data_IF_402367267139
#
_entry.id   IF_402367267139
#
_cell.length_a   1.000
_cell.length_b   1.000
_cell.length_c   1.000
_cell.angle_alpha   90.00
_cell.angle_beta   90.00
_cell.angle_gamma   90.00
#
_symmetry.space_group_name_H-M   'P 1'
#
loop_
_entity.id
_entity.type
_entity.pdbx_description
1 polymer ?
2 non-polymer ?
3 water ?
#
# COMPACT_ATOMS: atom_id res chain seq x y z
N UNK A 1 26.31 18.19 23.48
CA UNK A 1 25.25 17.81 24.40
C UNK A 1 24.00 18.49 23.90
N UNK A 2 24.09 19.78 23.60
CA UNK A 2 22.92 20.42 22.99
C UNK A 2 22.71 19.98 21.54
N UNK A 3 23.73 19.41 20.89
CA UNK A 3 23.51 18.82 19.58
C UNK A 3 22.46 17.70 19.62
N UNK A 4 22.31 17.02 20.77
CA UNK A 4 21.31 15.96 20.88
C UNK A 4 19.98 16.42 21.48
N UNK A 5 19.89 17.66 21.92
CA UNK A 5 18.72 18.09 22.64
C UNK A 5 17.45 18.04 21.78
N UNK A 6 17.56 18.36 20.49
CA UNK A 6 16.36 18.26 19.66
C UNK A 6 15.80 16.84 19.71
N UNK A 7 16.68 15.86 19.49
CA UNK A 7 16.15 14.51 19.44
C UNK A 7 15.67 14.07 20.82
N UNK A 8 16.31 14.53 21.90
CA UNK A 8 15.84 14.15 23.24
C UNK A 8 14.45 14.72 23.54
N UNK A 9 14.20 15.98 23.19
CA UNK A 9 12.88 16.56 23.40
C UNK A 9 11.84 15.88 22.52
N UNK A 10 12.20 15.60 21.26
CA UNK A 10 11.30 14.89 20.37
C UNK A 10 10.91 13.54 20.94
N UNK A 11 11.88 12.83 21.51
CA UNK A 11 11.61 11.55 22.13
C UNK A 11 10.68 11.71 23.30
N UNK A 12 10.94 12.69 24.18
CA UNK A 12 10.10 12.86 25.36
C UNK A 12 8.64 13.12 24.96
N UNK A 13 8.43 14.01 23.99
CA UNK A 13 7.05 14.32 23.58
C UNK A 13 6.40 13.16 22.86
N UNK A 14 7.19 12.44 22.06
CA UNK A 14 6.68 11.27 21.36
C UNK A 14 6.27 10.17 22.34
N UNK A 15 7.09 9.94 23.36
CA UNK A 15 6.76 8.98 24.39
C UNK A 15 5.53 9.39 25.16
N UNK A 16 5.38 10.69 25.45
CA UNK A 16 4.16 11.13 26.11
C UNK A 16 2.92 10.77 25.28
N UNK A 17 2.94 11.07 23.98
CA UNK A 17 1.79 10.72 23.15
C UNK A 17 1.60 9.22 23.03
N UNK A 18 2.70 8.46 22.90
CA UNK A 18 2.63 7.01 22.87
C UNK A 18 1.92 6.48 24.10
N UNK A 19 2.33 6.94 25.28
CA UNK A 19 1.72 6.46 26.53
C UNK A 19 0.25 6.86 26.59
N UNK A 20 -0.07 8.09 26.17
CA UNK A 20 -1.45 8.57 26.17
C UNK A 20 -2.33 7.70 25.27
N UNK A 21 -1.86 7.42 24.05
CA UNK A 21 -2.63 6.61 23.11
C UNK A 21 -2.80 5.21 23.68
N UNK A 22 -1.75 4.66 24.29
CA UNK A 22 -1.87 3.33 24.88
C UNK A 22 -2.65 3.33 26.20
N UNK A 23 -3.05 4.49 26.70
CA UNK A 23 -3.76 4.54 27.97
C UNK A 23 -5.27 4.72 27.81
N UNK A 24 -5.78 4.84 26.59
CA UNK A 24 -7.22 5.07 26.38
C UNK A 24 -7.79 3.95 25.52
N UNK A 25 -9.12 3.92 25.44
CA UNK A 25 -9.79 2.76 24.86
C UNK A 25 -9.72 2.78 23.34
N UNK A 26 -10.21 1.69 22.76
CA UNK A 26 -10.15 1.51 21.32
C UNK A 26 -10.85 2.64 20.57
N UNK A 27 -12.02 3.08 21.04
CA UNK A 27 -12.74 4.13 20.34
C UNK A 27 -11.93 5.42 20.28
N UNK A 28 -11.28 5.78 21.39
CA UNK A 28 -10.45 6.98 21.37
C UNK A 28 -9.21 6.79 20.52
N UNK A 29 -8.60 5.61 20.57
CA UNK A 29 -7.45 5.33 19.70
C UNK A 29 -7.84 5.48 18.24
N UNK A 30 -9.02 4.97 17.86
CA UNK A 30 -9.48 5.12 16.48
C UNK A 30 -9.74 6.59 16.16
N UNK A 31 -10.27 7.35 17.14
CA UNK A 31 -10.49 8.79 16.91
C UNK A 31 -9.16 9.53 16.71
N UNK A 32 -8.16 9.17 17.51
CA UNK A 32 -6.83 9.77 17.38
C UNK A 32 -6.24 9.44 16.01
N UNK A 33 -6.35 8.16 15.62
CA UNK A 33 -5.90 7.75 14.30
C UNK A 33 -6.59 8.58 13.20
N UNK A 34 -7.91 8.71 13.31
CA UNK A 34 -8.66 9.46 12.33
C UNK A 34 -8.15 10.88 12.23
N UNK A 35 -7.80 11.47 13.39
CA UNK A 35 -7.31 12.84 13.41
C UNK A 35 -5.96 12.97 12.71
N UNK A 36 -5.07 11.99 12.91
CA UNK A 36 -3.77 12.06 12.27
C UNK A 36 -3.80 11.46 10.87
N UNK A 37 -4.92 10.83 10.49
CA UNK A 37 -5.06 10.15 9.21
C UNK A 37 -4.77 11.12 8.07
N UNK A 38 -3.91 10.70 7.16
CA UNK A 38 -3.59 11.46 5.96
C UNK A 38 -2.98 12.83 6.18
N UNK A 42 -0.15 9.44 3.85
CA UNK A 42 0.31 8.99 5.15
C UNK A 42 1.73 8.42 5.07
N UNK A 43 2.61 8.88 5.97
CA UNK A 43 4.01 8.38 5.94
C UNK A 43 4.10 6.90 6.27
N UNK A 44 5.13 6.27 5.72
CA UNK A 44 5.41 4.84 5.90
C UNK A 44 6.71 4.74 6.70
N UNK A 45 6.59 4.46 7.99
CA UNK A 45 7.75 4.45 8.87
C UNK A 45 8.43 3.10 9.03
N UNK A 46 7.83 2.01 8.52
CA UNK A 46 8.37 0.66 8.68
C UNK A 46 8.59 0.32 10.16
N UNK A 47 7.60 0.59 11.00
CA UNK A 47 7.77 0.36 12.44
C UNK A 47 7.76 -1.13 12.74
N UNK A 48 6.93 -1.91 12.02
CA UNK A 48 6.84 -3.36 12.23
C UNK A 48 8.20 -4.04 12.26
N UNK A 49 9.11 -3.66 11.37
CA UNK A 49 10.38 -4.38 11.31
C UNK A 49 11.27 -4.14 12.53
N UNK A 50 10.99 -3.12 13.35
CA UNK A 50 11.84 -2.76 14.47
C UNK A 50 11.37 -3.34 15.81
N UNK A 51 10.26 -4.07 15.81
CA UNK A 51 9.73 -4.63 17.05
C UNK A 51 10.58 -5.79 17.52
N UNK A 52 11.00 -5.75 18.79
CA UNK A 52 11.77 -6.84 19.37
C UNK A 52 10.94 -8.10 19.55
N UNK A 53 11.49 -9.22 19.08
CA UNK A 53 10.84 -10.51 19.14
C UNK A 53 9.45 -10.42 18.52
N UNK A 54 9.42 -9.86 17.31
CA UNK A 54 8.16 -9.57 16.64
C UNK A 54 7.34 -10.82 16.36
N UNK A 55 7.98 -11.98 16.20
CA UNK A 55 7.27 -13.24 15.97
C UNK A 55 6.49 -13.73 17.18
N UNK A 56 6.76 -13.15 18.35
CA UNK A 56 6.00 -13.40 19.57
C UNK A 56 4.90 -12.38 19.79
N UNK A 57 4.75 -11.39 18.91
CA UNK A 57 3.70 -10.38 19.01
C UNK A 57 2.52 -10.77 18.12
N UNK A 58 1.30 -10.64 18.63
CA UNK A 58 0.13 -10.82 17.79
C UNK A 58 0.02 -9.68 16.77
N UNK A 59 -0.69 -9.95 15.67
CA UNK A 59 -0.92 -8.92 14.66
C UNK A 59 -1.62 -7.71 15.28
N UNK A 60 -2.58 -7.96 16.16
CA UNK A 60 -3.33 -6.85 16.75
C UNK A 60 -2.45 -5.98 17.63
N UNK A 61 -1.55 -6.60 18.43
CA UNK A 61 -0.63 -5.82 19.25
C UNK A 61 0.33 -5.01 18.39
N UNK A 62 0.84 -5.60 17.33
CA UNK A 62 1.69 -4.86 16.41
C UNK A 62 0.94 -3.68 15.81
N UNK A 63 -0.32 -3.90 15.41
CA UNK A 63 -1.09 -2.82 14.80
C UNK A 63 -1.33 -1.71 15.81
N UNK A 64 -1.68 -2.07 17.03
CA UNK A 64 -1.87 -1.05 18.05
C UNK A 64 -0.60 -0.24 18.27
N UNK A 65 0.54 -0.93 18.36
CA UNK A 65 1.80 -0.25 18.65
C UNK A 65 2.21 0.66 17.51
N UNK A 66 2.20 0.14 16.27
CA UNK A 66 2.69 0.92 15.12
C UNK A 66 1.78 2.11 14.87
N UNK A 67 0.46 1.89 14.99
CA UNK A 67 -0.45 3.01 14.87
C UNK A 67 -0.13 4.08 15.88
N UNK A 68 0.12 3.67 17.14
CA UNK A 68 0.38 4.66 18.17
C UNK A 68 1.66 5.42 17.91
N UNK A 69 2.72 4.73 17.50
CA UNK A 69 3.98 5.41 17.19
C UNK A 69 3.79 6.40 16.03
N UNK A 70 3.15 5.96 14.95
CA UNK A 70 2.96 6.84 13.80
C UNK A 70 2.13 8.06 14.20
N UNK A 71 1.13 7.86 15.05
CA UNK A 71 0.29 8.97 15.52
C UNK A 71 1.10 9.90 16.40
N UNK A 72 1.95 9.33 17.25
CA UNK A 72 2.79 10.13 18.12
C UNK A 72 3.73 11.00 17.30
N UNK A 73 4.37 10.42 16.29
CA UNK A 73 5.28 11.19 15.43
C UNK A 73 4.53 12.32 14.72
N UNK A 74 3.34 12.01 14.16
CA UNK A 74 2.51 13.02 13.53
C UNK A 74 2.21 14.16 14.48
N UNK A 75 1.77 13.83 15.71
CA UNK A 75 1.35 14.86 16.66
C UNK A 75 2.52 15.72 17.11
N UNK A 76 3.66 15.10 17.40
CA UNK A 76 4.83 15.92 17.75
C UNK A 76 5.29 16.74 16.56
N UNK A 77 5.37 16.14 15.38
CA UNK A 77 5.92 16.83 14.23
C UNK A 77 5.06 18.02 13.83
N UNK A 78 3.73 17.95 14.03
CA UNK A 78 2.94 19.09 13.56
C UNK A 78 3.07 20.33 14.45
N UNK A 79 3.74 20.25 15.61
CA UNK A 79 3.98 21.43 16.42
C UNK A 79 4.96 22.42 15.77
N UNK A 80 5.81 21.96 14.83
CA UNK A 80 6.83 22.79 14.18
C UNK A 80 6.28 23.34 12.88
N UNK A 81 5.76 24.55 12.93
CA UNK A 81 5.22 25.20 11.74
C UNK A 81 6.33 25.82 10.88
N UNK A 82 6.16 25.71 9.56
CA UNK A 82 7.09 26.25 8.57
C UNK A 82 8.57 25.94 8.81
N UNK A 83 8.96 24.66 8.83
CA UNK A 83 10.33 24.31 9.21
C UNK A 83 11.39 24.62 8.15
N UNK A 84 12.55 25.05 8.64
CA UNK A 84 13.73 25.19 7.81
C UNK A 84 14.18 23.80 7.33
N UNK A 85 15.09 23.78 6.35
CA UNK A 85 15.66 22.48 5.96
C UNK A 85 16.31 21.82 7.16
N UNK A 86 16.93 22.64 8.01
CA UNK A 86 17.60 22.10 9.19
C UNK A 86 16.61 21.46 10.14
N UNK A 87 15.45 22.10 10.35
CA UNK A 87 14.42 21.49 11.20
C UNK A 87 13.85 20.23 10.58
N UNK A 88 13.56 20.23 9.27
CA UNK A 88 13.06 19.00 8.66
C UNK A 88 14.10 17.87 8.76
N UNK A 89 15.38 18.17 8.56
CA UNK A 89 16.42 17.16 8.73
C UNK A 89 16.57 16.76 10.20
N UNK A 90 16.37 17.71 11.13
CA UNK A 90 16.38 17.42 12.56
C UNK A 90 15.22 16.50 12.94
N UNK A 91 14.04 16.78 12.40
CA UNK A 91 12.91 15.92 12.63
C UNK A 91 13.19 14.56 12.05
N UNK A 92 13.79 14.52 10.84
CA UNK A 92 14.07 13.25 10.20
C UNK A 92 15.00 12.41 11.05
N UNK A 93 16.05 13.03 11.59
CA UNK A 93 17.00 12.30 12.43
C UNK A 93 16.40 11.91 13.77
N UNK A 94 15.68 12.82 14.44
CA UNK A 94 15.04 12.49 15.70
C UNK A 94 13.99 11.40 15.53
N UNK A 95 13.27 11.43 14.41
CA UNK A 95 12.32 10.38 14.10
C UNK A 95 13.06 9.09 13.77
N UNK A 96 14.18 9.18 13.07
CA UNK A 96 14.98 8.00 12.81
C UNK A 96 15.54 7.44 14.11
N UNK A 97 15.88 8.29 15.07
CA UNK A 97 16.36 7.78 16.37
C UNK A 97 15.23 7.10 17.10
N UNK A 98 14.06 7.72 17.11
CA UNK A 98 12.88 7.07 17.68
C UNK A 98 12.69 5.69 17.08
N UNK A 99 12.64 5.61 15.75
CA UNK A 99 12.33 4.35 15.08
C UNK A 99 13.46 3.33 15.23
N UNK A 100 14.70 3.75 14.97
CA UNK A 100 15.79 2.80 14.86
C UNK A 100 16.37 2.47 16.23
N UNK A 101 16.46 3.45 17.12
CA UNK A 101 17.03 3.19 18.44
C UNK A 101 15.96 2.79 19.46
N UNK A 102 14.81 3.50 19.51
CA UNK A 102 13.93 3.35 20.66
C UNK A 102 12.83 2.33 20.47
N UNK A 103 12.34 2.10 19.24
CA UNK A 103 11.33 1.05 19.06
C UNK A 103 11.82 -0.31 19.53
N UNK A 104 13.08 -0.73 19.27
CA UNK A 104 13.56 -1.98 19.87
C UNK A 104 13.58 -1.96 21.40
N UNK A 105 13.90 -0.80 21.98
CA UNK A 105 13.89 -0.69 23.44
C UNK A 105 12.48 -0.77 23.97
N UNK A 106 11.58 0.02 23.40
CA UNK A 106 10.21 0.08 23.88
C UNK A 106 9.49 -1.26 23.76
N UNK A 107 9.84 -2.07 22.76
CA UNK A 107 9.15 -3.34 22.51
C UNK A 107 9.85 -4.54 23.14
N UNK A 108 10.91 -4.30 23.92
CA UNK A 108 11.66 -5.36 24.57
C UNK A 108 11.03 -5.69 25.92
N UNK A 109 11.19 -6.96 26.35
CA UNK A 109 10.81 -7.42 27.69
C UNK A 109 9.35 -7.17 28.01
N UNK A 110 8.47 -7.28 27.02
CA UNK A 110 7.07 -7.04 27.29
C UNK A 110 6.39 -8.30 27.81
N UNK A 111 5.40 -8.08 28.64
CA UNK A 111 4.67 -9.19 29.23
C UNK A 111 3.59 -9.67 28.28
N UNK A 112 3.60 -10.93 27.86
CA UNK A 112 2.63 -11.42 26.86
C UNK A 112 1.20 -11.25 27.29
N UNK A 113 0.93 -11.19 28.58
CA UNK A 113 -0.42 -10.98 29.06
C UNK A 113 -0.99 -9.66 28.57
N UNK A 114 -0.15 -8.66 28.40
CA UNK A 114 -0.57 -7.33 27.99
C UNK A 114 0.65 -6.54 27.55
N UNK A 115 1.09 -6.81 26.32
CA UNK A 115 2.34 -6.23 25.84
C UNK A 115 2.29 -4.71 25.76
N UNK A 116 1.13 -4.14 25.43
CA UNK A 116 1.05 -2.70 25.30
C UNK A 116 1.09 -2.03 26.66
N UNK A 117 0.61 -2.71 27.71
CA UNK A 117 0.81 -2.16 29.05
C UNK A 117 2.30 -2.11 29.35
N UNK A 118 3.05 -3.14 28.93
CA UNK A 118 4.51 -3.12 29.14
C UNK A 118 5.17 -2.00 28.35
N UNK A 119 4.73 -1.79 27.10
CA UNK A 119 5.27 -0.71 26.30
C UNK A 119 5.03 0.61 27.00
N UNK A 120 3.79 0.81 27.48
CA UNK A 120 3.45 2.01 28.23
C UNK A 120 4.44 2.22 29.38
N UNK A 121 4.75 1.16 30.13
CA UNK A 121 5.62 1.32 31.30
C UNK A 121 7.08 1.52 30.90
N UNK A 122 7.58 0.76 29.92
CA UNK A 122 8.90 1.02 29.35
C UNK A 122 9.01 2.49 28.96
N UNK A 123 7.99 3.00 28.24
CA UNK A 123 7.99 4.38 27.77
C UNK A 123 8.03 5.35 28.93
N UNK A 124 7.20 5.13 29.95
CA UNK A 124 7.17 6.06 31.08
C UNK A 124 8.54 6.15 31.75
N UNK A 125 9.21 5.00 31.95
CA UNK A 125 10.54 5.00 32.59
C UNK A 125 11.57 5.74 31.73
N UNK A 126 11.61 5.42 30.42
CA UNK A 126 12.55 6.06 29.52
C UNK A 126 12.34 7.58 29.49
N UNK A 127 11.07 8.01 29.42
CA UNK A 127 10.74 9.43 29.39
C UNK A 127 11.12 10.11 30.70
N UNK A 128 10.85 9.46 31.83
CA UNK A 128 11.23 10.04 33.11
C UNK A 128 12.75 10.26 33.20
N UNK A 129 13.53 9.28 32.70
CA UNK A 129 15.00 9.39 32.76
C UNK A 129 15.48 10.55 31.90
N UNK A 130 14.97 10.64 30.66
CA UNK A 130 15.39 11.73 29.79
C UNK A 130 14.99 13.08 30.38
N UNK A 131 13.78 13.17 30.92
CA UNK A 131 13.33 14.43 31.49
C UNK A 131 14.22 14.83 32.65
N UNK A 132 14.55 13.86 33.51
CA UNK A 132 15.43 14.11 34.64
C UNK A 132 16.76 14.68 34.18
N UNK A 133 17.28 14.21 33.04
CA UNK A 133 18.57 14.77 32.62
C UNK A 133 18.44 16.00 31.72
N UNK A 134 17.23 16.37 31.31
CA UNK A 134 17.07 17.68 30.67
C UNK A 134 16.93 18.76 31.71
N UNK A 135 16.14 18.51 32.74
CA UNK A 135 15.99 19.45 33.83
C UNK A 135 17.27 19.47 34.66
N UNK B 1 -10.67 -16.07 -8.65
CA UNK B 1 -10.82 -16.94 -9.82
C UNK B 1 -9.48 -17.52 -10.20
N UNK B 2 -9.42 -18.78 -10.62
CA UNK B 2 -8.14 -19.29 -11.06
C UNK B 2 -7.70 -18.68 -12.39
N UNK B 3 -8.62 -18.04 -13.10
CA UNK B 3 -8.25 -17.34 -14.33
C UNK B 3 -7.21 -16.25 -14.12
N UNK B 4 -7.14 -15.63 -12.94
CA UNK B 4 -6.17 -14.58 -12.64
C UNK B 4 -4.93 -15.10 -11.93
N UNK B 5 -4.90 -16.41 -11.62
CA UNK B 5 -3.83 -16.91 -10.75
C UNK B 5 -2.46 -16.74 -11.39
N UNK B 6 -2.35 -17.02 -12.69
CA UNK B 6 -1.05 -16.83 -13.32
C UNK B 6 -0.57 -15.40 -13.15
N UNK B 7 -1.42 -14.40 -13.49
CA UNK B 7 -0.91 -13.04 -13.42
C UNK B 7 -0.67 -12.64 -11.97
N UNK B 8 -1.49 -13.13 -11.02
CA UNK B 8 -1.20 -12.75 -9.64
C UNK B 8 0.14 -13.33 -9.20
N UNK B 9 0.43 -14.58 -9.60
CA UNK B 9 1.74 -15.17 -9.24
C UNK B 9 2.85 -14.40 -9.89
N UNK B 10 2.65 -14.04 -11.17
CA UNK B 10 3.66 -13.29 -11.88
C UNK B 10 3.93 -11.98 -11.17
N UNK B 11 2.85 -11.31 -10.69
CA UNK B 11 3.03 -10.05 -9.97
C UNK B 11 3.80 -10.27 -8.68
N UNK B 12 3.40 -11.31 -7.91
CA UNK B 12 4.04 -11.55 -6.63
C UNK B 12 5.54 -11.77 -6.86
N UNK B 13 5.87 -12.52 -7.91
CA UNK B 13 7.29 -12.83 -8.13
C UNK B 13 8.05 -11.62 -8.67
N UNK B 14 7.38 -10.84 -9.53
CA UNK B 14 8.01 -9.69 -10.11
C UNK B 14 8.31 -8.69 -9.01
N UNK B 15 7.32 -8.44 -8.15
CA UNK B 15 7.49 -7.54 -7.04
C UNK B 15 8.59 -8.02 -6.10
N UNK B 16 8.67 -9.35 -5.88
CA UNK B 16 9.79 -9.89 -5.06
C UNK B 16 11.14 -9.47 -5.62
N UNK B 17 11.35 -9.70 -6.93
CA UNK B 17 12.63 -9.32 -7.51
C UNK B 17 12.81 -7.81 -7.50
N UNK B 18 11.73 -7.06 -7.76
CA UNK B 18 11.84 -5.60 -7.70
C UNK B 18 12.36 -5.18 -6.34
N UNK B 19 11.77 -5.72 -5.25
CA UNK B 19 12.19 -5.29 -3.92
C UNK B 19 13.63 -5.67 -3.68
N UNK B 20 13.98 -6.87 -4.14
CA UNK B 20 15.34 -7.37 -3.97
C UNK B 20 16.32 -6.45 -4.67
N UNK B 21 16.02 -6.12 -5.91
CA UNK B 21 16.92 -5.27 -6.67
C UNK B 21 17.02 -3.91 -6.00
N UNK B 22 15.89 -3.42 -5.49
CA UNK B 22 15.94 -2.11 -4.86
C UNK B 22 16.54 -2.16 -3.46
N UNK B 23 16.88 -3.35 -2.94
CA UNK B 23 17.39 -3.46 -1.59
C UNK B 23 18.90 -3.62 -1.57
N UNK B 24 19.54 -3.68 -2.73
CA UNK B 24 20.99 -3.93 -2.75
C UNK B 24 21.69 -2.76 -3.41
N UNK B 25 23.03 -2.76 -3.29
CA UNK B 25 23.77 -1.58 -3.67
C UNK B 25 23.90 -1.49 -5.19
N UNK B 26 24.50 -0.38 -5.61
CA UNK B 26 24.62 -0.08 -7.03
C UNK B 26 25.44 -1.14 -7.76
N UNK B 27 26.51 -1.64 -7.15
CA UNK B 27 27.33 -2.63 -7.83
C UNK B 27 26.52 -3.88 -8.16
N UNK B 28 25.74 -4.37 -7.19
CA UNK B 28 24.92 -5.55 -7.44
C UNK B 28 23.82 -5.25 -8.44
N UNK B 29 23.22 -4.05 -8.36
CA UNK B 29 22.20 -3.68 -9.34
C UNK B 29 22.77 -3.69 -10.76
N UNK B 30 23.95 -3.11 -10.96
CA UNK B 30 24.56 -3.10 -12.29
C UNK B 30 24.91 -4.51 -12.75
N UNK B 31 25.38 -5.35 -11.82
CA UNK B 31 25.65 -6.74 -12.18
C UNK B 31 24.39 -7.46 -12.62
N UNK B 32 23.30 -7.27 -11.89
CA UNK B 32 22.00 -7.84 -12.26
C UNK B 32 21.56 -7.32 -13.64
N UNK B 33 21.70 -6.01 -13.87
CA UNK B 33 21.39 -5.46 -15.17
C UNK B 33 22.13 -6.18 -16.27
N UNK B 34 23.45 -6.36 -16.13
CA UNK B 34 24.24 -7.07 -17.14
C UNK B 34 23.80 -8.52 -17.29
N UNK B 35 23.47 -9.20 -16.18
CA UNK B 35 23.07 -10.60 -16.27
C UNK B 35 21.78 -10.77 -17.04
N UNK B 36 20.84 -9.87 -16.84
CA UNK B 36 19.53 -10.00 -17.50
C UNK B 36 19.51 -9.44 -18.91
N UNK B 37 20.59 -8.82 -19.36
CA UNK B 37 20.64 -8.34 -20.72
C UNK B 37 20.53 -9.52 -21.68
N UNK B 38 19.49 -9.51 -22.50
CA UNK B 38 19.23 -10.64 -23.38
C UNK B 38 19.69 -10.41 -24.81
N UNK B 39 18.73 -10.35 -25.73
CA UNK B 39 18.99 -10.09 -27.14
C UNK B 39 18.27 -8.85 -27.65
N UNK B 40 17.18 -8.46 -27.02
CA UNK B 40 16.49 -7.21 -27.29
C UNK B 40 17.00 -6.11 -26.35
N UNK B 41 17.09 -4.89 -26.88
CA UNK B 41 17.71 -3.77 -26.18
C UNK B 41 16.61 -2.92 -25.54
N UNK B 42 16.52 -2.97 -24.22
CA UNK B 42 15.49 -2.30 -23.43
C UNK B 42 14.14 -2.51 -24.10
N UNK B 43 13.67 -3.78 -24.25
CA UNK B 43 12.70 -4.13 -25.30
C UNK B 43 11.43 -3.29 -25.31
N UNK B 44 11.62 -1.99 -25.58
CA UNK B 44 10.58 -0.97 -25.64
C UNK B 44 9.43 -1.23 -24.68
N UNK B 45 9.69 -1.10 -23.37
CA UNK B 45 8.58 -1.22 -22.43
C UNK B 45 7.95 0.13 -22.17
N UNK B 46 8.63 1.21 -22.54
CA UNK B 46 8.18 2.57 -22.30
C UNK B 46 7.75 2.73 -20.84
N UNK B 47 8.60 2.27 -19.92
CA UNK B 47 8.26 2.29 -18.50
C UNK B 47 8.27 3.73 -17.99
N UNK B 48 9.17 4.57 -18.53
CA UNK B 48 9.21 5.97 -18.12
C UNK B 48 7.84 6.62 -18.25
N UNK B 49 7.13 6.34 -19.35
CA UNK B 49 5.83 6.96 -19.58
C UNK B 49 4.77 6.47 -18.61
N UNK B 50 5.01 5.39 -17.88
CA UNK B 50 4.04 4.89 -16.93
C UNK B 50 4.30 5.35 -15.50
N UNK B 51 5.38 6.07 -15.24
CA UNK B 51 5.71 6.49 -13.88
C UNK B 51 4.77 7.60 -13.44
N UNK B 52 4.15 7.44 -12.27
CA UNK B 52 3.28 8.47 -11.74
C UNK B 52 4.07 9.73 -11.36
N UNK B 53 3.55 10.88 -11.81
CA UNK B 53 4.15 12.19 -11.61
C UNK B 53 5.61 12.20 -12.05
N UNK B 54 5.84 11.73 -13.28
CA UNK B 54 7.21 11.51 -13.75
C UNK B 54 8.02 12.80 -13.80
N UNK B 55 7.37 13.96 -13.98
CA UNK B 55 8.13 15.22 -14.01
C UNK B 55 8.73 15.57 -12.67
N UNK B 56 8.30 14.89 -11.61
CA UNK B 56 8.88 15.11 -10.29
C UNK B 56 9.97 14.10 -9.99
N UNK B 57 10.25 13.17 -10.90
CA UNK B 57 11.30 12.17 -10.68
C UNK B 57 12.59 12.60 -11.37
N UNK B 58 13.71 12.48 -10.66
CA UNK B 58 14.97 12.72 -11.34
C UNK B 58 15.24 11.64 -12.39
N UNK B 59 16.10 11.97 -13.34
CA UNK B 59 16.53 11.00 -14.33
C UNK B 59 17.14 9.77 -13.69
N UNK B 60 17.97 9.97 -12.65
CA UNK B 60 18.60 8.83 -11.99
C UNK B 60 17.56 7.93 -11.33
N UNK B 61 16.56 8.51 -10.69
CA UNK B 61 15.52 7.68 -10.07
C UNK B 61 14.72 6.91 -11.12
N UNK B 62 14.37 7.58 -12.22
CA UNK B 62 13.65 6.87 -13.29
C UNK B 62 14.49 5.71 -13.82
N UNK B 63 15.80 5.93 -14.02
CA UNK B 63 16.66 4.86 -14.53
C UNK B 63 16.72 3.70 -13.56
N UNK B 64 16.83 4.01 -12.26
CA UNK B 64 16.88 2.96 -11.26
C UNK B 64 15.62 2.12 -11.31
N UNK B 65 14.47 2.80 -11.37
CA UNK B 65 13.19 2.10 -11.33
C UNK B 65 13.00 1.24 -12.58
N UNK B 66 13.21 1.83 -13.76
CA UNK B 66 12.94 1.12 -15.02
C UNK B 66 13.91 -0.04 -15.22
N UNK B 67 15.20 0.14 -14.91
CA UNK B 67 16.11 -0.99 -14.98
C UNK B 67 15.62 -2.11 -14.06
N UNK B 68 15.20 -1.76 -12.85
CA UNK B 68 14.79 -2.79 -11.89
C UNK B 68 13.53 -3.52 -12.36
N UNK B 69 12.55 -2.78 -12.90
CA UNK B 69 11.36 -3.41 -13.44
C UNK B 69 11.72 -4.40 -14.54
N UNK B 70 12.53 -3.94 -15.51
CA UNK B 70 12.90 -4.80 -16.63
C UNK B 70 13.67 -6.03 -16.18
N UNK B 71 14.53 -5.85 -15.17
CA UNK B 71 15.28 -7.00 -14.67
C UNK B 71 14.35 -7.98 -13.97
N UNK B 72 13.43 -7.47 -13.18
CA UNK B 72 12.49 -8.34 -12.49
C UNK B 72 11.67 -9.14 -13.50
N UNK B 73 11.18 -8.47 -14.54
CA UNK B 73 10.44 -9.18 -15.57
C UNK B 73 11.29 -10.29 -16.20
N UNK B 74 12.56 -9.98 -16.54
CA UNK B 74 13.44 -11.01 -17.09
C UNK B 74 13.59 -12.20 -16.14
N UNK B 75 13.82 -11.92 -14.86
CA UNK B 75 14.11 -12.99 -13.91
C UNK B 75 12.88 -13.87 -13.71
N UNK B 76 11.70 -13.28 -13.63
CA UNK B 76 10.50 -14.11 -13.49
C UNK B 76 10.26 -14.90 -14.77
N UNK B 77 10.41 -14.24 -15.93
CA UNK B 77 10.08 -14.89 -17.18
C UNK B 77 10.99 -16.06 -17.48
N UNK B 78 12.26 -16.00 -17.08
CA UNK B 78 13.15 -17.10 -17.41
C UNK B 78 12.92 -18.36 -16.56
N UNK B 79 12.06 -18.31 -15.54
CA UNK B 79 11.66 -19.54 -14.86
C UNK B 79 10.87 -20.48 -15.77
N UNK B 80 10.23 -19.94 -16.81
CA UNK B 80 9.41 -20.74 -17.72
C UNK B 80 10.23 -21.17 -18.93
N UNK B 81 10.89 -22.31 -18.78
CA UNK B 81 11.68 -22.91 -19.85
C UNK B 81 10.77 -23.70 -20.79
N UNK B 82 11.11 -23.65 -22.09
CA UNK B 82 10.35 -24.28 -23.17
C UNK B 82 8.85 -24.07 -22.95
N UNK B 83 8.41 -22.82 -22.84
CA UNK B 83 6.99 -22.57 -22.54
C UNK B 83 6.15 -22.89 -23.75
N UNK B 84 4.95 -23.41 -23.49
CA UNK B 84 3.96 -23.58 -24.53
C UNK B 84 3.51 -22.21 -25.07
N UNK B 85 2.75 -22.25 -26.17
CA UNK B 85 2.19 -21.01 -26.71
C UNK B 85 1.26 -20.36 -25.67
N UNK B 86 0.50 -21.19 -24.95
CA UNK B 86 -0.41 -20.66 -23.95
C UNK B 86 0.35 -19.98 -22.82
N UNK B 87 1.47 -20.58 -22.39
CA UNK B 87 2.28 -19.99 -21.33
C UNK B 87 2.87 -18.66 -21.78
N UNK B 88 3.35 -18.60 -23.03
CA UNK B 88 3.87 -17.34 -23.55
C UNK B 88 2.79 -16.27 -23.58
N UNK B 89 1.55 -16.62 -23.97
CA UNK B 89 0.50 -15.61 -23.96
C UNK B 89 0.16 -15.18 -22.53
N UNK B 90 0.17 -16.11 -21.56
CA UNK B 90 -0.08 -15.72 -20.18
C UNK B 90 1.03 -14.82 -19.64
N UNK B 91 2.28 -15.11 -20.05
CA UNK B 91 3.40 -14.26 -19.65
C UNK B 91 3.23 -12.87 -20.23
N UNK B 92 2.81 -12.78 -21.51
CA UNK B 92 2.60 -11.46 -22.13
C UNK B 92 1.50 -10.68 -21.41
N UNK B 93 0.39 -11.36 -21.07
CA UNK B 93 -0.71 -10.70 -20.36
C UNK B 93 -0.27 -10.26 -18.98
N UNK B 94 0.42 -11.14 -18.23
CA UNK B 94 0.87 -10.78 -16.90
C UNK B 94 1.84 -9.60 -16.95
N UNK B 95 2.69 -9.58 -17.97
CA UNK B 95 3.67 -8.52 -18.07
C UNK B 95 3.01 -7.20 -18.38
N UNK B 96 2.00 -7.22 -19.27
CA UNK B 96 1.24 -6.01 -19.57
C UNK B 96 0.46 -5.53 -18.34
N UNK B 97 -0.07 -6.44 -17.52
CA UNK B 97 -0.72 -5.99 -16.30
C UNK B 97 0.30 -5.33 -15.36
N UNK B 98 1.48 -5.93 -15.20
CA UNK B 98 2.53 -5.30 -14.40
C UNK B 98 2.84 -3.88 -14.89
N UNK B 99 3.07 -3.76 -16.19
CA UNK B 99 3.47 -2.48 -16.75
C UNK B 99 2.33 -1.46 -16.75
N UNK B 100 1.15 -1.88 -17.20
CA UNK B 100 0.07 -0.93 -17.42
C UNK B 100 -0.72 -0.66 -16.14
N UNK B 101 -0.97 -1.70 -15.32
CA UNK B 101 -1.71 -1.48 -14.10
C UNK B 101 -0.80 -1.13 -12.93
N UNK B 102 0.33 -1.83 -12.73
CA UNK B 102 1.03 -1.72 -11.46
C UNK B 102 2.14 -0.67 -11.46
N UNK B 103 2.76 -0.36 -12.59
CA UNK B 103 3.80 0.68 -12.57
C UNK B 103 3.23 1.99 -12.09
N UNK B 104 2.03 2.44 -12.52
CA UNK B 104 1.46 3.66 -11.91
C UNK B 104 1.23 3.55 -10.42
N UNK B 105 0.82 2.38 -9.92
CA UNK B 105 0.63 2.20 -8.48
C UNK B 105 1.95 2.23 -7.73
N UNK B 106 2.93 1.48 -8.22
CA UNK B 106 4.22 1.35 -7.53
C UNK B 106 4.92 2.69 -7.39
N UNK B 107 4.75 3.59 -8.36
CA UNK B 107 5.45 4.85 -8.42
C UNK B 107 4.64 6.00 -7.85
N UNK B 108 3.47 5.72 -7.26
CA UNK B 108 2.62 6.75 -6.70
C UNK B 108 3.00 7.03 -5.25
N UNK B 109 2.78 8.28 -4.82
CA UNK B 109 2.95 8.66 -3.41
C UNK B 109 4.37 8.45 -2.91
N UNK B 110 5.36 8.64 -3.77
CA UNK B 110 6.72 8.41 -3.33
C UNK B 110 7.27 9.64 -2.62
N UNK B 111 8.13 9.40 -1.67
CA UNK B 111 8.78 10.47 -0.92
C UNK B 111 9.98 11.00 -1.69
N UNK B 112 10.01 12.30 -2.02
CA UNK B 112 11.14 12.82 -2.82
C UNK B 112 12.51 12.56 -2.20
N UNK B 113 12.59 12.37 -0.88
CA UNK B 113 13.86 12.08 -0.20
C UNK B 113 14.48 10.76 -0.66
N UNK B 114 13.66 9.80 -1.05
CA UNK B 114 14.13 8.50 -1.47
C UNK B 114 12.99 7.79 -2.17
N UNK B 115 12.77 8.15 -3.44
CA UNK B 115 11.60 7.62 -4.14
C UNK B 115 11.66 6.11 -4.27
N UNK B 116 12.87 5.55 -4.42
CA UNK B 116 12.94 4.11 -4.61
C UNK B 116 12.64 3.34 -3.34
N UNK B 117 12.98 3.91 -2.17
CA UNK B 117 12.52 3.29 -0.94
C UNK B 117 11.01 3.27 -0.88
N UNK B 118 10.36 4.35 -1.36
CA UNK B 118 8.91 4.33 -1.40
C UNK B 118 8.40 3.26 -2.34
N UNK B 119 9.05 3.10 -3.50
CA UNK B 119 8.67 2.05 -4.45
C UNK B 119 8.79 0.68 -3.77
N UNK B 120 9.89 0.44 -3.08
CA UNK B 120 10.09 -0.80 -2.36
C UNK B 120 8.99 -1.04 -1.33
N UNK B 121 8.57 0.01 -0.61
CA UNK B 121 7.52 -0.17 0.39
C UNK B 121 6.15 -0.39 -0.26
N UNK B 122 5.84 0.38 -1.29
CA UNK B 122 4.60 0.14 -2.06
C UNK B 122 4.57 -1.30 -2.55
N UNK B 123 5.68 -1.76 -3.14
CA UNK B 123 5.78 -3.10 -3.68
C UNK B 123 5.55 -4.15 -2.60
N UNK B 124 6.16 -3.96 -1.42
CA UNK B 124 6.00 -4.94 -0.35
C UNK B 124 4.56 -5.04 0.13
N UNK B 125 3.89 -3.90 0.33
CA UNK B 125 2.47 -3.91 0.71
C UNK B 125 1.59 -4.59 -0.36
N UNK B 126 1.80 -4.25 -1.64
CA UNK B 126 0.98 -4.86 -2.71
C UNK B 126 1.19 -6.37 -2.73
N UNK B 127 2.45 -6.80 -2.60
CA UNK B 127 2.79 -8.21 -2.66
C UNK B 127 2.23 -8.96 -1.47
N UNK B 128 2.29 -8.37 -0.26
CA UNK B 128 1.76 -9.03 0.92
C UNK B 128 0.26 -9.20 0.81
N UNK B 129 -0.42 -8.19 0.28
CA UNK B 129 -1.87 -8.31 0.10
C UNK B 129 -2.21 -9.46 -0.84
N UNK B 130 -1.50 -9.55 -1.98
CA UNK B 130 -1.80 -10.61 -2.95
C UNK B 130 -1.49 -11.99 -2.37
N UNK B 131 -0.38 -12.09 -1.63
CA UNK B 131 -0.07 -13.37 -1.01
C UNK B 131 -1.12 -13.75 0.03
N UNK B 132 -1.54 -12.79 0.87
CA UNK B 132 -2.55 -13.06 1.88
C UNK B 132 -3.83 -13.57 1.26
N UNK B 133 -4.18 -13.06 0.08
CA UNK B 133 -5.45 -13.43 -0.53
C UNK B 133 -5.35 -14.58 -1.52
N UNK B 134 -4.16 -15.18 -1.71
CA UNK B 134 -4.09 -16.34 -2.58
C UNK B 134 -5.09 -17.41 -2.17
N UNK B 135 -5.23 -17.66 -0.86
CA UNK B 135 -6.15 -18.67 -0.36
C UNK B 135 -7.60 -18.30 -0.60
N UNK B 136 -7.86 -17.03 -0.84
CA UNK B 136 -9.23 -16.54 -0.91
C UNK B 136 -9.73 -16.39 -2.34
N UNK B 137 -8.93 -16.75 -3.33
CA UNK B 137 -9.27 -16.45 -4.71
C UNK B 137 -9.16 -17.73 -5.53
N UNK C 1 0.21 -1.44 -23.26
CA UNK C 1 -0.36 -2.21 -24.39
C UNK C 1 -1.85 -1.98 -24.51
N UNK C 2 -2.33 -1.95 -25.75
CA UNK C 2 -3.77 -1.84 -25.94
C UNK C 2 -4.50 -3.12 -25.51
N UNK C 3 -3.78 -4.23 -25.34
CA UNK C 3 -4.39 -5.44 -24.80
C UNK C 3 -5.02 -5.24 -23.42
N UNK C 4 -4.53 -4.26 -22.64
CA UNK C 4 -5.10 -4.02 -21.32
C UNK C 4 -6.12 -2.89 -21.30
N UNK C 5 -6.35 -2.24 -22.45
CA UNK C 5 -7.17 -1.03 -22.41
C UNK C 5 -8.59 -1.34 -21.92
N UNK C 6 -9.15 -2.47 -22.35
CA UNK C 6 -10.51 -2.78 -21.91
C UNK C 6 -10.56 -2.86 -20.38
N UNK C 7 -9.63 -3.62 -19.78
CA UNK C 7 -9.75 -3.80 -18.34
C UNK C 7 -9.42 -2.51 -17.62
N UNK C 8 -8.50 -1.71 -18.16
CA UNK C 8 -8.22 -0.44 -17.46
C UNK C 8 -9.44 0.46 -17.49
N UNK C 9 -10.13 0.52 -18.64
CA UNK C 9 -11.34 1.34 -18.68
C UNK C 9 -12.40 0.75 -17.75
N UNK C 10 -12.50 -0.57 -17.71
CA UNK C 10 -13.50 -1.17 -16.82
C UNK C 10 -13.21 -0.77 -15.38
N UNK C 11 -11.92 -0.77 -15.02
CA UNK C 11 -11.54 -0.40 -13.68
C UNK C 11 -11.89 1.04 -13.41
N UNK C 12 -11.55 1.93 -14.34
CA UNK C 12 -11.79 3.36 -14.11
C UNK C 12 -13.28 3.57 -13.91
N UNK C 13 -14.07 2.90 -14.75
CA UNK C 13 -15.50 3.11 -14.67
C UNK C 13 -16.07 2.45 -13.42
N UNK C 14 -15.57 1.27 -13.06
CA UNK C 14 -16.07 0.60 -11.86
C UNK C 14 -15.76 1.44 -10.64
N UNK C 15 -14.53 1.99 -10.58
CA UNK C 15 -14.12 2.74 -9.42
C UNK C 15 -14.93 4.02 -9.32
N UNK C 16 -15.27 4.65 -10.48
CA UNK C 16 -16.16 5.82 -10.45
C UNK C 16 -17.44 5.46 -9.71
N UNK C 17 -18.06 4.33 -10.09
CA UNK C 17 -19.35 4.03 -9.46
C UNK C 17 -19.17 3.67 -8.01
N UNK C 18 -18.06 2.98 -7.68
CA UNK C 18 -17.77 2.68 -6.28
C UNK C 18 -17.71 3.98 -5.49
N UNK C 19 -16.95 4.95 -5.98
CA UNK C 19 -16.84 6.20 -5.24
C UNK C 19 -18.21 6.86 -5.13
N UNK C 20 -18.97 6.85 -6.22
CA UNK C 20 -20.26 7.52 -6.20
C UNK C 20 -21.18 6.91 -5.15
N UNK C 21 -21.23 5.57 -5.14
CA UNK C 21 -22.10 4.85 -4.22
C UNK C 21 -21.68 5.08 -2.78
N UNK C 22 -20.37 5.12 -2.53
CA UNK C 22 -19.94 5.31 -1.16
C UNK C 22 -20.05 6.75 -0.72
N UNK C 23 -20.37 7.67 -1.64
CA UNK C 23 -20.44 9.10 -1.33
C UNK C 23 -21.84 9.57 -1.04
N UNK C 24 -22.84 8.71 -1.17
CA UNK C 24 -24.21 9.14 -0.97
C UNK C 24 -24.78 8.34 0.21
N UNK C 25 -25.95 8.75 0.67
CA UNK C 25 -26.47 8.23 1.93
C UNK C 25 -27.04 6.81 1.77
N UNK C 26 -27.46 6.26 2.92
CA UNK C 26 -27.94 4.89 2.99
C UNK C 26 -29.18 4.69 2.13
N UNK C 27 -30.10 5.66 2.15
CA UNK C 27 -31.33 5.52 1.38
C UNK C 27 -31.01 5.38 -0.10
N UNK C 28 -30.09 6.19 -0.60
CA UNK C 28 -29.74 6.09 -2.01
C UNK C 28 -28.97 4.80 -2.29
N UNK C 29 -28.07 4.38 -1.38
CA UNK C 29 -27.38 3.12 -1.58
C UNK C 29 -28.36 1.95 -1.67
N UNK C 30 -29.34 1.92 -0.78
CA UNK C 30 -30.34 0.84 -0.82
C UNK C 30 -31.16 0.91 -2.10
N UNK C 31 -31.48 2.13 -2.57
CA UNK C 31 -32.17 2.27 -3.84
C UNK C 31 -31.34 1.72 -5.00
N UNK C 32 -30.03 2.04 -5.04
CA UNK C 32 -29.14 1.54 -6.08
C UNK C 32 -29.07 0.01 -6.02
N UNK C 33 -28.97 -0.53 -4.80
CA UNK C 33 -28.96 -1.98 -4.60
C UNK C 33 -30.20 -2.62 -5.22
N UNK C 34 -31.38 -2.10 -4.89
CA UNK C 34 -32.59 -2.67 -5.46
C UNK C 34 -32.64 -2.51 -6.97
N UNK C 35 -32.13 -1.37 -7.49
CA UNK C 35 -32.09 -1.15 -8.94
C UNK C 35 -31.20 -2.18 -9.64
N UNK C 36 -30.09 -2.56 -9.03
CA UNK C 36 -29.21 -3.51 -9.69
C UNK C 36 -29.56 -4.97 -9.41
N UNK C 37 -30.53 -5.24 -8.53
CA UNK C 37 -30.90 -6.62 -8.19
C UNK C 37 -31.37 -7.37 -9.41
N UNK C 43 -23.59 -11.38 -7.62
CA UNK C 43 -24.08 -12.75 -7.47
C UNK C 43 -23.08 -13.68 -6.80
N UNK C 44 -22.99 -13.60 -5.47
CA UNK C 44 -22.07 -14.38 -4.65
C UNK C 44 -20.68 -14.43 -5.29
N UNK C 45 -19.95 -13.34 -5.13
CA UNK C 45 -18.59 -13.15 -5.60
C UNK C 45 -17.55 -13.46 -4.54
N UNK C 46 -17.97 -13.72 -3.29
CA UNK C 46 -17.08 -13.92 -2.15
C UNK C 46 -16.14 -12.72 -1.98
N UNK C 47 -16.73 -11.53 -2.04
CA UNK C 47 -15.94 -10.31 -1.95
C UNK C 47 -15.42 -10.10 -0.54
N UNK C 48 -16.18 -10.51 0.48
CA UNK C 48 -15.76 -10.36 1.87
C UNK C 48 -14.36 -10.90 2.09
N UNK C 49 -14.06 -12.05 1.50
CA UNK C 49 -12.80 -12.73 1.74
C UNK C 49 -11.62 -12.00 1.12
N UNK C 50 -11.87 -11.07 0.21
CA UNK C 50 -10.80 -10.35 -0.46
C UNK C 50 -10.49 -9.04 0.25
N UNK C 51 -11.22 -8.71 1.31
CA UNK C 51 -11.04 -7.45 2.03
C UNK C 51 -9.79 -7.57 2.91
N UNK C 52 -8.89 -6.60 2.77
CA UNK C 52 -7.67 -6.55 3.56
C UNK C 52 -7.95 -6.27 5.02
N UNK C 53 -7.38 -7.11 5.87
CA UNK C 53 -7.58 -7.05 7.31
C UNK C 53 -9.07 -7.09 7.64
N UNK C 54 -9.76 -8.02 6.98
CA UNK C 54 -11.22 -8.06 7.11
C UNK C 54 -11.64 -8.32 8.54
N UNK C 55 -10.78 -8.97 9.34
CA UNK C 55 -11.17 -9.23 10.72
C UNK C 55 -11.28 -7.96 11.56
N UNK C 56 -10.73 -6.85 11.09
CA UNK C 56 -10.85 -5.60 11.84
C UNK C 56 -12.00 -4.74 11.33
N UNK C 57 -12.71 -5.21 10.32
CA UNK C 57 -13.84 -4.50 9.73
C UNK C 57 -15.14 -4.96 10.40
N UNK C 58 -15.99 -3.98 10.72
CA UNK C 58 -17.30 -4.33 11.23
C UNK C 58 -18.13 -5.00 10.15
N UNK C 59 -19.15 -5.74 10.57
CA UNK C 59 -20.08 -6.34 9.62
C UNK C 59 -20.70 -5.30 8.71
N UNK C 60 -21.06 -4.14 9.27
CA UNK C 60 -21.74 -3.11 8.48
C UNK C 60 -20.84 -2.55 7.41
N UNK C 61 -19.58 -2.27 7.76
CA UNK C 61 -18.64 -1.75 6.77
C UNK C 61 -18.43 -2.76 5.63
N UNK C 62 -18.26 -4.04 5.98
CA UNK C 62 -18.05 -5.05 4.95
C UNK C 62 -19.26 -5.12 4.03
N UNK C 63 -20.46 -5.04 4.59
CA UNK C 63 -21.66 -5.10 3.75
C UNK C 63 -21.74 -3.89 2.84
N UNK C 64 -21.44 -2.70 3.37
CA UNK C 64 -21.46 -1.50 2.53
C UNK C 64 -20.48 -1.65 1.38
N UNK C 65 -19.27 -2.16 1.67
CA UNK C 65 -18.28 -2.29 0.63
C UNK C 65 -18.70 -3.33 -0.40
N UNK C 66 -19.10 -4.53 0.04
CA UNK C 66 -19.39 -5.58 -0.92
C UNK C 66 -20.60 -5.19 -1.77
N UNK C 67 -21.62 -4.62 -1.13
CA UNK C 67 -22.78 -4.14 -1.90
C UNK C 67 -22.35 -3.13 -2.95
N UNK C 68 -21.49 -2.17 -2.58
CA UNK C 68 -21.10 -1.12 -3.52
C UNK C 68 -20.30 -1.66 -4.70
N UNK C 69 -19.36 -2.58 -4.44
CA UNK C 69 -18.58 -3.23 -5.50
C UNK C 69 -19.49 -3.97 -6.49
N UNK C 70 -20.41 -4.80 -5.96
CA UNK C 70 -21.30 -5.54 -6.85
C UNK C 70 -22.17 -4.60 -7.67
N UNK C 71 -22.64 -3.50 -7.08
CA UNK C 71 -23.48 -2.54 -7.81
C UNK C 71 -22.69 -1.81 -8.89
N UNK C 72 -21.44 -1.45 -8.57
CA UNK C 72 -20.59 -0.82 -9.56
C UNK C 72 -20.35 -1.75 -10.75
N UNK C 73 -20.06 -3.01 -10.48
CA UNK C 73 -19.86 -3.97 -11.58
C UNK C 73 -21.12 -4.07 -12.44
N UNK C 74 -22.29 -4.21 -11.79
CA UNK C 74 -23.56 -4.26 -12.53
C UNK C 74 -23.74 -3.03 -13.43
N UNK C 75 -23.49 -1.84 -12.87
CA UNK C 75 -23.74 -0.62 -13.61
C UNK C 75 -22.79 -0.47 -14.78
N UNK C 76 -21.51 -0.81 -14.60
CA UNK C 76 -20.58 -0.75 -15.73
C UNK C 76 -20.95 -1.81 -16.76
N UNK C 77 -21.28 -3.02 -16.32
CA UNK C 77 -21.55 -4.12 -17.24
C UNK C 77 -22.78 -3.83 -18.09
N UNK C 78 -23.76 -3.10 -17.54
CA UNK C 78 -24.97 -2.80 -18.32
C UNK C 78 -24.72 -1.82 -19.46
N UNK C 79 -23.56 -1.16 -19.51
CA UNK C 79 -23.27 -0.31 -20.65
C UNK C 79 -23.10 -1.10 -21.94
N UNK C 80 -22.71 -2.37 -21.82
CA UNK C 80 -22.43 -3.21 -22.99
C UNK C 80 -23.70 -3.94 -23.39
N UNK C 81 -24.45 -3.31 -24.29
CA UNK C 81 -25.69 -3.89 -24.76
C UNK C 81 -25.40 -5.00 -25.77
N UNK C 82 -26.17 -6.08 -25.66
CA UNK C 82 -26.07 -7.28 -26.49
C UNK C 82 -24.61 -7.67 -26.72
N UNK C 83 -23.83 -7.87 -25.66
CA UNK C 83 -22.39 -8.09 -25.88
C UNK C 83 -22.18 -9.42 -26.56
N UNK C 84 -21.23 -9.44 -27.50
CA UNK C 84 -20.80 -10.68 -28.13
C UNK C 84 -20.05 -11.53 -27.13
N UNK C 85 -19.80 -12.80 -27.50
CA UNK C 85 -19.05 -13.64 -26.57
C UNK C 85 -17.66 -13.07 -26.29
N UNK C 86 -17.00 -12.48 -27.30
CA UNK C 86 -15.68 -11.90 -27.03
C UNK C 86 -15.78 -10.73 -26.06
N UNK C 87 -16.79 -9.88 -26.21
CA UNK C 87 -16.95 -8.78 -25.28
C UNK C 87 -17.30 -9.30 -23.89
N UNK C 88 -18.15 -10.32 -23.82
CA UNK C 88 -18.47 -10.93 -22.54
C UNK C 88 -17.22 -11.48 -21.87
N UNK C 89 -16.31 -12.09 -22.64
CA UNK C 89 -15.06 -12.58 -22.04
C UNK C 89 -14.17 -11.45 -21.54
N UNK C 90 -14.14 -10.32 -22.25
CA UNK C 90 -13.37 -9.18 -21.73
C UNK C 90 -13.98 -8.63 -20.45
N UNK C 91 -15.31 -8.59 -20.38
CA UNK C 91 -15.97 -8.14 -19.16
C UNK C 91 -15.63 -9.08 -18.02
N UNK C 92 -15.65 -10.38 -18.27
CA UNK C 92 -15.35 -11.34 -17.21
C UNK C 92 -13.92 -11.19 -16.73
N UNK C 93 -12.97 -11.03 -17.67
CA UNK C 93 -11.56 -10.84 -17.24
C UNK C 93 -11.39 -9.54 -16.45
N UNK C 94 -12.01 -8.46 -16.91
CA UNK C 94 -11.90 -7.21 -16.21
C UNK C 94 -12.51 -7.29 -14.83
N UNK C 95 -13.66 -7.98 -14.70
CA UNK C 95 -14.32 -8.11 -13.41
C UNK C 95 -13.47 -8.96 -12.47
N UNK C 96 -12.83 -9.99 -13.02
CA UNK C 96 -11.93 -10.85 -12.24
C UNK C 96 -10.71 -10.08 -11.76
N UNK C 97 -10.18 -9.18 -12.59
CA UNK C 97 -9.06 -8.34 -12.15
C UNK C 97 -9.53 -7.37 -11.06
N UNK C 98 -10.72 -6.78 -11.23
CA UNK C 98 -11.26 -5.92 -10.19
C UNK C 98 -11.37 -6.67 -8.86
N UNK C 99 -12.00 -7.83 -8.85
CA UNK C 99 -12.25 -8.56 -7.61
C UNK C 99 -10.97 -9.14 -7.01
N UNK C 100 -10.15 -9.80 -7.83
CA UNK C 100 -9.01 -10.54 -7.32
C UNK C 100 -7.80 -9.63 -7.06
N UNK C 101 -7.51 -8.70 -7.97
CA UNK C 101 -6.37 -7.81 -7.78
C UNK C 101 -6.74 -6.58 -6.97
N UNK C 102 -7.88 -5.93 -7.25
CA UNK C 102 -8.11 -4.58 -6.74
C UNK C 102 -8.87 -4.51 -5.42
N UNK C 103 -9.74 -5.46 -5.10
CA UNK C 103 -10.40 -5.42 -3.79
C UNK C 103 -9.36 -5.41 -2.67
N UNK C 104 -8.29 -6.21 -2.71
CA UNK C 104 -7.26 -6.10 -1.65
C UNK C 104 -6.60 -4.72 -1.57
N UNK C 105 -6.39 -4.06 -2.72
CA UNK C 105 -5.81 -2.71 -2.77
C UNK C 105 -6.79 -1.67 -2.24
N UNK C 106 -8.02 -1.72 -2.70
CA UNK C 106 -9.01 -0.72 -2.31
C UNK C 106 -9.25 -0.70 -0.80
N UNK C 107 -9.18 -1.87 -0.16
CA UNK C 107 -9.52 -2.05 1.25
C UNK C 107 -8.31 -2.01 2.17
N UNK C 108 -7.16 -1.62 1.65
CA UNK C 108 -5.95 -1.60 2.44
C UNK C 108 -5.80 -0.24 3.13
N UNK C 109 -5.16 -0.27 4.30
CA UNK C 109 -4.79 0.96 5.00
C UNK C 109 -5.98 1.83 5.38
N UNK C 110 -7.13 1.24 5.71
CA UNK C 110 -8.30 2.07 5.97
C UNK C 110 -8.32 2.65 7.39
N UNK C 111 -8.92 3.81 7.49
CA UNK C 111 -9.09 4.52 8.75
C UNK C 111 -10.21 3.84 9.53
N UNK C 112 -9.94 3.28 10.72
CA UNK C 112 -10.98 2.50 11.43
C UNK C 112 -12.25 3.27 11.76
N UNK C 113 -12.15 4.59 11.97
CA UNK C 113 -13.30 5.47 12.20
C UNK C 113 -14.17 5.66 10.96
N UNK C 114 -13.62 5.48 9.76
CA UNK C 114 -14.44 5.70 8.57
C UNK C 114 -13.79 4.93 7.43
N UNK C 115 -13.94 3.60 7.44
CA UNK C 115 -13.21 2.78 6.50
C UNK C 115 -13.64 3.05 5.06
N UNK C 116 -14.94 3.34 4.85
CA UNK C 116 -15.41 3.53 3.49
C UNK C 116 -14.92 4.84 2.88
N UNK C 117 -14.69 5.87 3.71
CA UNK C 117 -14.04 7.08 3.22
C UNK C 117 -12.63 6.75 2.72
N UNK C 118 -11.91 5.91 3.45
CA UNK C 118 -10.59 5.49 2.98
C UNK C 118 -10.68 4.73 1.66
N UNK C 119 -11.69 3.85 1.54
CA UNK C 119 -11.89 3.14 0.29
C UNK C 119 -12.11 4.13 -0.86
N UNK C 120 -12.94 5.15 -0.63
CA UNK C 120 -13.17 6.18 -1.64
C UNK C 120 -11.88 6.90 -2.02
N UNK C 121 -11.05 7.22 -1.02
CA UNK C 121 -9.79 7.91 -1.30
C UNK C 121 -8.83 7.01 -2.08
N UNK C 122 -8.70 5.74 -1.67
CA UNK C 122 -7.90 4.74 -2.41
C UNK C 122 -8.36 4.63 -3.85
N UNK C 123 -9.67 4.49 -4.04
CA UNK C 123 -10.25 4.34 -5.36
C UNK C 123 -9.95 5.56 -6.20
N UNK C 124 -10.12 6.75 -5.64
CA UNK C 124 -9.91 7.98 -6.41
C UNK C 124 -8.46 8.07 -6.86
N UNK C 125 -7.51 7.69 -5.99
CA UNK C 125 -6.10 7.75 -6.36
C UNK C 125 -5.76 6.77 -7.48
N UNK C 126 -6.24 5.54 -7.34
CA UNK C 126 -5.99 4.50 -8.35
C UNK C 126 -6.60 4.91 -9.68
N UNK C 127 -7.83 5.43 -9.63
CA UNK C 127 -8.52 5.84 -10.84
C UNK C 127 -7.81 7.00 -11.52
N UNK C 128 -7.36 8.00 -10.76
CA UNK C 128 -6.64 9.12 -11.35
C UNK C 128 -5.33 8.68 -11.98
N UNK C 129 -4.64 7.72 -11.35
CA UNK C 129 -3.38 7.23 -11.92
C UNK C 129 -3.61 6.59 -13.28
N UNK C 130 -4.63 5.73 -13.35
CA UNK C 130 -4.94 5.03 -14.60
C UNK C 130 -5.40 6.00 -15.68
N UNK C 131 -6.23 6.99 -15.30
CA UNK C 131 -6.69 8.02 -16.24
C UNK C 131 -5.53 8.82 -16.80
N UNK C 132 -4.61 9.26 -15.94
CA UNK C 132 -3.48 10.03 -16.43
C UNK C 132 -2.68 9.25 -17.45
N UNK C 133 -2.59 7.93 -17.29
CA UNK C 133 -1.79 7.13 -18.20
C UNK C 133 -2.56 6.55 -19.37
N UNK C 134 -3.85 6.83 -19.51
CA UNK C 134 -4.55 6.38 -20.71
C UNK C 134 -3.81 6.83 -21.97
N UNK C 135 -3.23 8.05 -21.95
CA UNK C 135 -2.46 8.49 -23.11
C UNK C 135 -1.15 7.71 -23.28
N UNK C 136 -0.59 7.18 -22.18
CA UNK C 136 0.77 6.65 -22.16
C UNK C 136 0.87 5.14 -22.39
N UNK C 137 -0.26 4.44 -22.53
CA UNK C 137 -0.24 2.99 -22.54
C UNK C 137 -1.00 2.42 -23.74
X LIG D 1 -5.04 -14.59 -19.54
X LIG D 1 -4.29 -13.67 -19.98
X LIG D 1 -5.06 -15.67 -20.17
X LIG D 1 -5.94 -14.46 -18.33
X LIG D 1 -6.22 -13.00 -17.93
X LIG D 1 -6.79 -12.27 -19.06
X LIG D 1 -7.05 -12.78 -16.66
X LIG D 1 -8.44 -13.39 -16.64
X LIG D 1 -9.24 -13.17 -15.70
X LIG D 1 -8.81 -14.20 -17.51
X LIG D 1 -4.98 -12.19 -17.70
X LIG D 1 -4.94 -11.11 -18.32
X LIG D 1 -4.02 -12.57 -16.97
X LIG E 1 -3.98 -8.68 -21.74
X LIG E 1 -4.09 -9.50 -22.68
X LIG E 1 -2.88 -8.08 -21.64
X LIG E 1 -5.08 -8.38 -20.74
X LIG E 1 -6.25 -9.37 -20.75
X LIG E 1 -5.85 -10.74 -20.50
X LIG E 1 -7.10 -9.17 -22.02
X LIG E 1 -8.33 -10.03 -22.09
X LIG E 1 -8.88 -10.22 -23.21
X LIG E 1 -8.82 -10.57 -21.08
X LIG E 1 -7.09 -9.06 -19.53
X LIG E 1 -7.76 -8.01 -19.46
X LIG E 1 -7.09 -9.93 -18.63
#
# INVERSE_FOLDING_TARGET
>A
SNATRFERNFLINSLMFLETILSVDKKLDDAIHHFTQGQYENPRYQINSRITNADDWSKEDKLKFTSAIAEAIALVSEKYENPTSETTEQIQSARNILLDNYVPLLTANTDPENRLKSVRENSSQIRKELIAKLKDE
>B
SNATRFERNFLINSLMFLETILSVDKKLDDAIHHFTQGQYENPRYQINSRITNADDWSKEDKLKFTSAIAEAIALVSEKYENPTSETTEQIQSARNILLDNYVPLLTANTDPENRLKSVRENSSQIRKELIAKLKDE
>C
SNATRFERNFLINSLMFLETILSVDKKLDDAIHHFTQGQYENPRYQINSRITNADDWSKEDKLKFTSAIAEAIALVSEKYENPTSETTEQIQSARNILLDNYVPLLTANTDPENRLKSVRENSSQIRKELIAKLKDE
>D hetero
1 CIT C1 O1 O2 C2 C3 O7 C4 C5 O3 O4 C6 O5 O6
>E hetero
1 CIT C1 O1 O2 C2 C3 O7 C4 C5 O3 O4 C6 O5 O6
#
